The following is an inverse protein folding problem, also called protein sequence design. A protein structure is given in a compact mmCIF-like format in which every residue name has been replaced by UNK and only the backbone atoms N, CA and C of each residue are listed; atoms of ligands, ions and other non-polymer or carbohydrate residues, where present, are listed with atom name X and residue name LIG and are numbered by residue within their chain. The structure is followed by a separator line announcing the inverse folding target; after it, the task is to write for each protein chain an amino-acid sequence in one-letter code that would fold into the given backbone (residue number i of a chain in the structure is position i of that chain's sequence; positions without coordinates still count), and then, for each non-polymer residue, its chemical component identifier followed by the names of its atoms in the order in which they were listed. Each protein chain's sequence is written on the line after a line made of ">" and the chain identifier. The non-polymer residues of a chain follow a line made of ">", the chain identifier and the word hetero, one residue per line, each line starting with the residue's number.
data_IF_228253425573
#
_entry.id   IF_228253425573
#
_cell.length_a   1.000
_cell.length_b   1.000
_cell.length_c   1.000
_cell.angle_alpha   90.00
_cell.angle_beta   90.00
_cell.angle_gamma   90.00
#
_symmetry.space_group_name_H-M   'P 1'
#
loop_
_entity.id
_entity.type
_entity.pdbx_description
1 polymer ?
#
# COMPACT_ATOMS: atom_id res chain seq x y z
N UNK A 1 11.22 14.52 -7.88
CA UNK A 1 9.88 13.49 -7.94
C UNK A 1 9.46 13.39 -9.40
N UNK A 2 9.27 14.31 -9.91
CA UNK A 2 8.07 13.99 -10.72
C UNK A 2 8.44 12.97 -12.14
N UNK A 3 9.50 12.75 -12.20
CA UNK A 3 9.98 12.53 -13.45
C UNK A 3 10.76 10.60 -12.94
N UNK A 4 10.59 10.51 -11.72
CA UNK A 4 11.19 8.78 -11.33
C UNK A 4 9.81 8.08 -11.27
N UNK A 5 9.98 7.12 -12.19
CA UNK A 5 8.49 5.92 -12.58
C UNK A 5 9.71 4.57 -12.05
N UNK A 6 8.77 3.28 -11.12
CA UNK A 6 9.21 2.23 -11.58
C UNK A 6 10.47 1.55 -10.82
N UNK A 7 11.06 2.82 -9.77
CA UNK A 7 11.91 2.04 -8.88
C UNK A 7 12.17 2.67 -7.47
N UNK A 8 12.47 2.54 -6.55
CA UNK A 8 12.34 2.64 -5.48
C UNK A 8 13.74 2.97 -4.70
N UNK A 9 13.81 4.04 -3.76
CA UNK A 9 15.15 4.77 -3.47
C UNK A 9 16.29 3.67 -2.86
N UNK A 10 16.99 3.90 -2.77
CA UNK A 10 18.42 3.17 -1.48
C UNK A 10 19.01 4.55 -1.30
N UNK A 11 19.92 4.51 -0.48
CA UNK A 11 21.01 4.99 0.25
C UNK A 11 21.64 6.64 -0.90
N UNK A 12 22.27 5.62 -1.49
CA UNK A 12 22.75 6.33 -2.74
C UNK A 12 22.14 6.37 -4.09
N UNK A 13 21.22 5.48 -4.65
CA UNK A 13 20.80 5.50 -6.36
C UNK A 13 19.13 5.05 -5.85
N UNK A 14 18.63 3.89 -6.42
CA UNK A 14 17.44 3.36 -6.91
C UNK A 14 17.65 1.89 -7.28
N UNK A 15 16.46 1.37 -7.05
CA UNK A 15 16.46 -0.49 -7.73
C UNK A 15 15.24 0.03 -8.51
N UNK A 16 15.65 -1.25 -9.04
CA UNK A 16 14.35 -1.66 -10.15
C UNK A 16 12.95 -1.87 -9.30
N UNK A 17 11.82 -1.09 -9.60
CA UNK A 17 10.59 -2.39 -8.77
C UNK A 17 10.03 -3.08 -10.01
N UNK A 18 9.67 -3.72 -9.17
CA UNK A 18 9.36 -5.44 -9.96
C UNK A 18 7.41 -5.32 -10.04
N UNK A 19 7.65 -6.10 -11.20
CA UNK A 19 5.89 -6.35 -11.86
C UNK A 19 5.21 -7.44 -10.66
N UNK A 20 3.93 -7.36 -10.78
CA UNK A 20 3.11 -8.15 -9.76
C UNK A 20 3.46 -9.35 -10.59
N UNK A 21 3.69 -10.41 -10.05
CA UNK A 21 3.63 -11.61 -10.54
C UNK A 21 2.67 -12.41 -9.74
N UNK A 22 1.02 -12.78 -11.04
CA UNK A 22 0.00 -13.52 -10.58
C UNK A 22 0.23 -15.04 -10.01
N UNK A 23 0.35 -14.72 -8.42
CA UNK A 23 0.45 -16.09 -7.23
C UNK A 23 -0.63 -16.97 -7.24
N UNK A 24 -2.08 -16.73 -7.61
CA UNK A 24 -2.92 -16.92 -7.09
C UNK A 24 -3.91 -17.33 -8.30
N UNK A 25 -5.22 -17.85 -7.90
CA UNK A 25 -6.15 -18.56 -9.08
C UNK A 25 -7.18 -16.72 -8.37
N UNK A 26 -8.33 -16.64 -9.75
CA UNK A 26 -8.91 -15.85 -8.88
C UNK A 26 -9.84 -15.63 -8.41
N UNK A 27 -10.69 -14.69 -7.95
CA UNK A 27 -11.46 -14.05 -7.41
C UNK A 27 -12.68 -14.23 -8.23
N UNK A 28 -13.90 -14.34 -8.06
CA UNK A 28 -15.16 -14.31 -8.59
C UNK A 28 -15.43 -12.68 -9.22
N UNK A 29 -15.05 -11.36 -8.20
CA UNK A 29 -14.96 -10.46 -8.60
C UNK A 29 -14.18 -9.43 -7.68
N UNK A 30 -14.18 -8.24 -8.08
CA UNK A 30 -13.21 -7.19 -7.42
C UNK A 30 -12.47 -7.38 -5.84
N UNK A 31 -11.60 -7.79 -5.56
CA UNK A 31 -11.09 -7.38 -4.27
C UNK A 31 -11.37 -6.30 -3.27
N UNK A 32 -12.39 -6.68 -2.44
CA UNK A 32 -12.52 -5.70 -1.28
C UNK A 32 -12.31 -5.55 -0.15
N UNK A 33 -11.19 -6.45 0.08
CA UNK A 33 -10.35 -6.13 0.87
C UNK A 33 -9.89 -7.62 1.39
N UNK A 34 -8.71 -7.80 2.20
CA UNK A 34 -7.75 -8.90 2.12
C UNK A 34 -6.86 -8.71 3.35
N UNK A 35 -6.38 -10.25 3.84
CA UNK A 35 -5.99 -10.01 5.08
C UNK A 35 -5.14 -11.40 5.42
N UNK A 36 -3.80 -11.09 6.16
CA UNK A 36 -3.13 -12.21 6.29
C UNK A 36 -3.43 -12.52 7.70
N UNK A 37 -3.46 -13.88 8.09
CA UNK A 37 -3.69 -14.02 9.47
C UNK A 37 -2.30 -15.42 9.67
N UNK A 38 -2.67 -15.49 11.26
CA UNK A 38 -1.29 -16.47 11.49
C UNK A 38 -1.98 -17.74 12.52
N UNK A 39 -1.98 -18.78 13.05
CA UNK A 39 -2.38 -19.49 13.61
C UNK A 39 -1.42 -19.69 15.03
N UNK A 40 -1.74 -20.00 15.94
CA UNK A 40 -0.86 -20.54 17.28
C UNK A 40 0.34 -20.90 16.94
N UNK A 41 0.07 -22.42 15.59
CA UNK A 41 1.20 -23.00 15.35
C UNK A 41 2.09 -22.24 14.21
N UNK A 42 2.06 -20.64 14.32
CA UNK A 42 2.52 -19.77 13.11
C UNK A 42 2.26 -20.26 11.70
N UNK A 43 1.20 -21.05 11.20
CA UNK A 43 0.88 -21.18 9.93
C UNK A 43 0.30 -20.09 9.12
N UNK A 44 0.42 -19.91 8.12
CA UNK A 44 0.27 -18.70 7.67
C UNK A 44 -1.43 -18.97 6.79
N UNK A 45 -2.59 -17.89 6.64
CA UNK A 45 -3.94 -17.83 6.30
C UNK A 45 -4.15 -16.47 5.93
N UNK A 46 -4.29 -16.77 4.44
CA UNK A 46 -4.66 -15.64 3.77
C UNK A 46 -6.01 -15.39 3.47
N UNK A 47 -6.82 -14.43 3.84
CA UNK A 47 -7.89 -14.18 3.38
C UNK A 47 -8.53 -12.98 2.68
N UNK A 48 -10.19 -12.90 1.88
CA UNK A 48 -10.29 -12.07 0.84
C UNK A 48 -11.32 -11.86 0.66
N UNK A 49 -12.40 -11.13 0.33
CA UNK A 49 -13.74 -11.05 0.34
C UNK A 49 -14.16 -9.56 -0.80
N UNK A 50 -15.00 -10.02 -1.51
CA UNK A 50 -15.73 -9.29 -2.96
C UNK A 50 -16.89 -8.71 -1.62
N UNK A 51 -17.68 -8.54 -2.76
CA UNK A 51 -18.91 -7.72 -2.80
C UNK A 51 -19.97 -8.89 -2.27
N UNK A 52 -19.69 -10.09 -2.33
CA UNK A 52 -20.50 -11.34 -2.12
C UNK A 52 -20.36 -12.23 -0.81
N UNK A 53 -18.90 -12.34 -1.20
CA UNK A 53 -18.13 -13.92 -0.52
C UNK A 53 -17.24 -13.12 -0.20
N UNK A 54 -16.69 -14.09 0.81
CA UNK A 54 -15.08 -14.15 1.70
C UNK A 54 -14.76 -15.85 1.39
N UNK A 55 -13.61 -15.26 1.20
CA UNK A 55 -12.45 -16.52 0.83
C UNK A 55 -11.24 -16.74 1.64
N UNK A 56 -10.81 -18.04 1.44
CA UNK A 56 -9.72 -18.45 1.94
C UNK A 56 -8.38 -19.18 0.90
N UNK A 57 -7.48 -18.34 0.98
CA UNK A 57 -6.25 -19.16 0.21
C UNK A 57 -6.31 -20.55 -0.06
N UNK A 58 -6.30 -21.33 -0.46
CA UNK A 58 -6.10 -23.12 -0.24
C UNK A 58 -4.89 -23.39 -0.53
N UNK A 59 -4.25 -24.71 -0.46
CA UNK A 59 -2.32 -24.81 -0.58
C UNK A 59 -2.31 -25.11 -1.88
N UNK A 60 -3.23 -25.23 -2.83
CA UNK A 60 -3.17 -25.35 -4.67
C UNK A 60 -3.21 -23.70 -4.99
N UNK A 61 -3.02 -22.48 -4.17
CA UNK A 61 -3.06 -21.46 -4.31
C UNK A 61 -4.33 -20.74 -5.48
N UNK A 62 -5.58 -21.89 -4.89
CA UNK A 62 -7.13 -21.34 -5.58
C UNK A 62 -7.44 -20.54 -3.73
N UNK A 63 -8.36 -19.96 -4.30
CA UNK A 63 -9.30 -19.04 -3.55
C UNK A 63 -10.56 -20.17 -2.74
N UNK A 64 -10.84 -20.82 -2.01
CA UNK A 64 -11.53 -21.54 -1.54
C UNK A 64 -12.82 -20.14 -0.69
N UNK A 65 -13.83 -20.76 -1.23
CA UNK A 65 -15.33 -20.49 -0.61
C UNK A 65 -15.51 -20.48 0.81
N UNK A 66 -14.86 -19.48 1.53
CA UNK A 66 -15.75 -20.08 3.10
C UNK A 66 -16.40 -19.18 3.85
N UNK A 67 -17.67 -18.39 2.96
CA UNK A 67 -18.50 -17.96 2.90
C UNK A 67 -19.51 -18.09 3.75
N UNK A 68 -20.43 -17.91 4.59
CA UNK A 68 -21.71 -18.32 5.29
C UNK A 68 -22.42 -18.91 4.27
N UNK A 69 -23.16 -19.76 4.58
CA UNK A 69 -23.92 -21.09 4.00
C UNK A 69 -25.16 -19.76 3.88
N UNK A 70 -25.94 -19.28 4.76
CA UNK A 70 -27.39 -18.50 4.79
C UNK A 70 -27.69 -18.00 3.84
N UNK A 71 -26.35 -17.06 3.21
CA UNK A 71 -26.86 -16.01 2.05
C UNK A 71 -25.69 -15.29 1.92
N UNK A 72 -25.34 -14.72 0.65
CA UNK A 72 -24.70 -13.83 0.19
C UNK A 72 -24.61 -12.89 0.96
N UNK A 73 -23.05 -11.92 1.20
CA UNK A 73 -23.34 -11.05 1.36
C UNK A 73 -23.57 -9.68 0.88
N UNK A 74 -23.32 -8.38 1.45
CA UNK A 74 -23.99 -7.16 0.73
C UNK A 74 -23.34 -6.23 0.97
N UNK A 75 -22.21 -6.33 0.78
CA UNK A 75 -21.05 -4.93 0.30
C UNK A 75 -20.94 -4.36 -0.82
N UNK A 76 -21.37 -2.83 -0.32
CA UNK A 76 -21.27 -1.85 -1.28
C UNK A 76 -20.27 -1.89 -2.39
N UNK A 77 -20.45 -1.74 -3.59
CA UNK A 77 -19.31 -1.48 -4.13
C UNK A 77 -18.47 -0.46 -4.29
N UNK A 78 -18.14 0.30 -3.25
CA UNK A 78 -17.66 1.62 -2.91
C UNK A 78 -17.27 1.06 -1.25
N UNK A 79 -17.54 -0.03 -0.90
CA UNK A 79 -17.15 -0.58 0.83
C UNK A 79 -15.99 -0.95 0.67
N UNK A 80 -15.57 -1.74 1.68
CA UNK A 80 -14.29 -2.59 1.91
C UNK A 80 -15.15 -3.66 2.77
N UNK A 81 -14.33 -4.53 2.80
CA UNK A 81 -14.20 -5.58 4.29
C UNK A 81 -12.93 -4.61 5.25
N UNK A 82 -13.07 -5.03 6.80
CA UNK A 82 -12.07 -5.03 7.33
C UNK A 82 -11.82 -6.39 8.39
N UNK A 83 -10.88 -6.82 8.73
CA UNK A 83 -10.53 -8.17 9.43
C UNK A 83 -9.54 -7.49 10.54
N UNK A 84 -9.96 -8.15 11.27
CA UNK A 84 -9.16 -8.68 12.47
C UNK A 84 -8.68 -9.96 13.35
N UNK A 85 -7.85 -10.31 13.89
CA UNK A 85 -7.96 -11.35 14.38
C UNK A 85 -7.49 -11.22 15.91
N UNK A 86 -8.05 -12.09 16.53
CA UNK A 86 -8.40 -11.73 17.97
C UNK A 86 -8.12 -13.32 18.57
N UNK A 87 -6.88 -14.11 18.98
CA UNK A 87 -6.44 -14.99 18.65
C UNK A 87 -6.35 -16.28 17.80
N UNK A 88 -7.14 -17.16 17.92
CA UNK A 88 -7.21 -17.69 16.76
C UNK A 88 -8.82 -17.48 15.44
N UNK A 89 -9.41 -16.40 16.63
CA UNK A 89 -10.49 -16.16 15.83
C UNK A 89 -10.05 -14.78 14.49
N UNK A 90 -11.09 -15.24 13.29
CA UNK A 90 -10.76 -13.91 12.54
C UNK A 90 -11.67 -13.79 12.34
N UNK A 91 -12.22 -12.17 12.65
CA UNK A 91 -13.46 -11.15 12.78
C UNK A 91 -13.36 -10.37 11.46
N UNK A 92 -14.73 -10.61 10.41
CA UNK A 92 -14.42 -9.60 9.73
C UNK A 92 -15.84 -9.19 9.41
N UNK A 93 -15.75 -7.46 8.95
CA UNK A 93 -16.78 -6.44 9.24
C UNK A 93 -17.15 -5.76 7.72
N UNK A 94 -18.19 -5.10 7.19
CA UNK A 94 -18.39 -4.76 6.02
C UNK A 94 -19.03 -3.73 6.10
N UNK A 95 -19.93 -3.57 7.21
CA UNK A 95 -20.62 -2.04 7.45
C UNK A 95 -22.06 -2.50 7.56
N UNK A 96 -22.53 -3.79 6.44
CA UNK A 96 -23.48 -3.85 5.72
C UNK A 96 -24.54 -5.11 6.60
N UNK A 97 -23.52 -6.66 6.88
CA UNK A 97 -23.75 -7.71 7.47
C UNK A 97 -23.38 -7.70 9.02
N UNK A 98 -23.76 -8.57 9.68
CA UNK A 98 -23.62 -8.50 10.90
C UNK A 98 -22.22 -9.25 11.05
N UNK A 99 -20.96 -9.07 12.12
CA UNK A 99 -19.63 -9.27 12.26
C UNK A 99 -19.82 -11.14 11.76
N UNK A 100 -18.80 -11.26 11.23
CA UNK A 100 -18.65 -12.44 10.58
C UNK A 100 -17.08 -13.06 11.51
N UNK A 101 -17.23 -14.29 12.08
CA UNK A 101 -16.13 -15.34 12.97
C UNK A 101 -15.50 -16.83 11.79
N UNK A 102 -14.33 -16.63 11.79
CA UNK A 102 -13.52 -17.92 11.09
C UNK A 102 -12.67 -18.37 12.37
N UNK A 103 -12.46 -19.11 12.91
CA UNK A 103 -11.68 -19.89 13.66
C UNK A 103 -10.67 -20.59 12.88
N UNK A 104 -9.71 -19.84 12.71
CA UNK A 104 -8.17 -20.91 12.45
C UNK A 104 -8.02 -22.38 12.75
N UNK A 105 -8.18 -23.35 11.66
CA UNK A 105 -7.68 -24.54 11.73
C UNK A 105 -9.32 -25.74 12.51
N UNK A 106 -10.18 -25.08 12.99
CA UNK A 106 -11.42 -25.64 13.03
C UNK A 106 -12.47 -25.67 12.14
N UNK A 107 -13.12 -23.48 11.94
CA UNK A 107 -14.30 -23.43 10.66
C UNK A 107 -13.80 -23.88 9.09
N UNK A 108 -14.73 -24.24 8.29
CA UNK A 108 -14.56 -24.08 7.00
C UNK A 108 -15.73 -23.52 6.43
N UNK A 109 -16.33 -22.82 7.27
CA UNK A 109 -17.19 -21.32 6.59
C UNK A 109 -17.23 -20.37 7.70
N UNK A 110 -17.40 -18.99 7.38
CA UNK A 110 -17.61 -17.86 8.10
C UNK A 110 -18.74 -18.06 9.00
N UNK A 111 -18.84 -17.79 10.07
CA UNK A 111 -20.41 -17.84 10.63
C UNK A 111 -20.72 -16.29 11.45
N UNK A 112 -21.64 -15.63 11.92
CA UNK A 112 -22.13 -14.92 12.60
C UNK A 112 -21.57 -14.58 13.42
N UNK A 113 -21.09 -13.64 14.26
CA UNK A 113 -20.10 -13.79 15.91
C UNK A 113 -21.39 -14.03 16.45
N UNK A 114 -21.33 -14.40 17.63
CA UNK A 114 -22.30 -14.17 18.92
C UNK A 114 -22.12 -13.20 19.85
N UNK A 115 -23.09 -13.39 20.44
CA UNK A 115 -23.28 -12.23 21.46
C UNK A 115 -23.96 -10.70 21.12
N UNK A 116 -24.58 -10.97 19.66
CA UNK A 116 -24.87 -9.65 19.26
C UNK A 116 -23.94 -8.53 18.90
N UNK A 117 -23.30 -8.55 18.14
CA UNK A 117 -21.96 -7.57 17.84
C UNK A 117 -22.67 -6.37 17.42
N UNK A 118 -22.77 -4.48 17.40
CA UNK A 118 -23.67 -4.11 16.21
C UNK A 118 -22.71 -4.08 14.77
N UNK A 119 -23.67 -3.78 13.44
CA UNK A 119 -22.75 -3.74 12.39
C UNK A 119 -21.84 -2.84 12.68
N UNK A 120 -20.84 -2.77 11.91
CA UNK A 120 -19.62 -1.83 11.79
C UNK A 120 -18.87 -2.21 10.25
N UNK A 121 -18.03 -0.81 10.35
CA UNK A 121 -17.27 -0.50 8.90
C UNK A 121 -15.78 -0.96 9.27
N UNK A 122 -15.77 -0.83 10.62
CA UNK A 122 -13.87 -0.99 11.23
C UNK A 122 -13.67 -1.84 12.43
N UNK A 123 -12.97 -2.47 12.30
CA UNK A 123 -12.12 -3.48 13.74
C UNK A 123 -10.89 -3.36 13.66
N UNK A 124 -10.49 -3.53 15.10
CA UNK A 124 -9.50 -3.61 15.53
C UNK A 124 -9.26 -4.32 16.71
N UNK A 125 -7.80 -4.84 17.21
CA UNK A 125 -8.03 -5.40 18.32
C UNK A 125 -7.02 -4.48 19.27
N UNK A 126 -7.53 -3.77 20.42
CA UNK A 126 -6.60 -3.17 21.54
C UNK A 126 -6.77 -4.21 22.87
N UNK A 127 -5.32 -4.38 22.98
CA UNK A 127 -5.20 -5.40 24.09
C UNK A 127 -5.72 -6.77 23.91
N UNK A 128 -6.58 -7.07 24.97
CA UNK A 128 -7.60 -8.04 25.24
C UNK A 128 -9.27 -7.78 24.90
N UNK A 129 -9.57 -6.57 23.88
CA UNK A 129 -10.53 -6.34 23.40
C UNK A 129 -10.99 -5.98 21.84
N UNK A 130 -11.93 -6.75 21.41
CA UNK A 130 -12.29 -6.64 19.83
C UNK A 130 -12.95 -4.81 19.97
N UNK A 131 -12.34 -4.25 18.83
CA UNK A 131 -13.32 -2.56 19.02
C UNK A 131 -13.32 -2.35 17.70
N UNK A 132 -14.95 -2.10 17.45
CA UNK A 132 -15.52 -1.92 16.72
C UNK A 132 -15.70 -0.80 16.55
N UNK A 133 -15.72 0.29 15.02
CA UNK A 133 -16.09 1.77 14.84
C UNK A 133 -16.40 1.58 13.48
N UNK A 134 -17.44 2.84 13.37
CA UNK A 134 -18.65 3.04 12.43
C UNK A 134 -19.49 2.49 12.11
N UNK A 135 -20.47 2.32 13.88
CA UNK A 135 -21.59 1.33 13.94
C UNK A 135 -22.74 1.63 13.08
N UNK A 136 -23.39 0.85 12.29
CA UNK A 136 -24.79 1.47 12.31
C UNK A 136 -25.92 2.00 12.99
N UNK A 137 -25.84 2.29 14.31
CA UNK A 137 -25.96 2.93 15.02
C UNK A 137 -25.84 4.52 14.78
N UNK A 138 -24.50 4.46 15.36
CA UNK A 138 -23.85 5.99 14.83
C UNK A 138 -22.65 6.12 14.14
N UNK A 139 -22.55 6.87 13.01
CA UNK A 139 -21.19 6.61 12.20
C UNK A 139 -19.76 7.33 12.88
N UNK A 140 -20.15 7.76 13.95
CA UNK A 140 -19.47 8.56 15.00
C UNK A 140 -18.73 7.66 16.43
N UNK A 141 -19.40 6.64 16.50
CA UNK A 141 -19.36 5.66 17.43
C UNK A 141 -18.33 4.40 17.15
N UNK A 142 -18.13 4.18 18.53
CA UNK A 142 -17.38 2.78 19.04
C UNK A 142 -17.84 2.15 19.66
N UNK A 143 -18.10 0.68 19.91
CA UNK A 143 -18.21 -0.10 20.53
C UNK A 143 -17.12 -1.40 20.71
N UNK A 144 -16.65 -1.65 21.60
CA UNK A 144 -15.66 -3.14 22.52
C UNK A 144 -16.30 -4.10 23.17
N UNK A 145 -15.57 -5.35 22.78
CA UNK A 145 -16.02 -6.29 23.36
C UNK A 145 -16.17 -6.86 25.03
N UNK A 146 -15.86 -7.70 25.48
CA UNK A 146 -15.74 -8.24 26.95
C UNK A 146 -14.52 -8.72 26.91
N UNK A 147 -13.67 -8.04 28.08
CA UNK A 147 -12.24 -8.41 28.41
C UNK A 147 -12.11 -9.98 27.94
N UNK A 148 -10.75 -10.31 27.23
CA UNK A 148 -10.49 -11.37 26.48
C UNK A 148 -12.00 -12.46 25.85
N UNK A 149 -12.74 -11.78 25.88
CA UNK A 149 -13.95 -12.31 25.14
C UNK A 149 -14.24 -11.72 23.83
N UNK A 150 -14.30 -11.95 22.59
CA UNK A 150 -14.79 -11.46 21.42
C UNK A 150 -16.08 -11.44 20.94
N UNK A 151 -16.85 -12.51 21.77
CA UNK A 151 -18.53 -12.69 22.10
C UNK A 151 -19.35 -12.25 22.59
N UNK A 152 -18.63 -11.38 23.52
CA UNK A 152 -19.28 -10.09 24.59
C UNK A 152 -19.71 -8.96 24.38
N UNK A 153 -21.08 -8.64 23.97
CA UNK A 153 -21.50 -7.36 23.30
C UNK A 153 -22.25 -6.66 24.51
N UNK A 154 -22.53 -6.93 25.35
CA UNK A 154 -23.73 -6.39 26.42
C UNK A 154 -23.04 -5.41 27.10
N UNK A 155 -23.27 -4.16 26.89
CA UNK A 155 -22.50 -3.09 27.33
C UNK A 155 -23.02 -3.17 28.84
N UNK A 156 -21.69 -2.46 29.63
CA UNK A 156 -22.00 -3.00 31.14
C UNK A 156 -21.49 -4.31 31.73
N UNK A 157 -21.56 -5.08 30.62
CA UNK A 157 -20.68 -6.41 31.32
C UNK A 157 -19.42 -7.00 30.66
N UNK A 158 -18.67 -7.62 31.91
CA UNK A 158 -17.77 -8.07 31.78
C UNK A 158 -16.35 -6.94 30.84
N UNK A 159 -16.74 -5.54 31.00
CA UNK A 159 -15.97 -4.44 30.61
C UNK A 159 -16.16 -4.28 29.34
N UNK A 160 -17.84 -4.62 28.64
CA UNK A 160 -17.76 -4.37 27.28
C UNK A 160 -18.65 -3.04 27.15
N UNK A 161 -18.37 -1.83 26.57
CA UNK A 161 -18.96 -0.79 26.56
C UNK A 161 -18.82 0.17 25.43
N UNK A 162 -19.41 1.30 24.82
CA UNK A 162 -18.80 1.87 23.82
C UNK A 162 -19.27 3.50 24.19
N UNK A 163 -18.41 4.10 22.96
CA UNK A 163 -18.58 5.41 23.00
C UNK A 163 -18.90 6.47 21.68
N UNK A 164 -19.62 7.92 22.07
CA UNK A 164 -19.83 7.96 20.28
C UNK A 164 -19.18 9.69 21.05
N UNK A 165 -18.29 10.23 19.89
CA UNK A 165 -17.80 10.98 19.52
C UNK A 165 -17.69 12.02 18.28
N UNK A 166 -19.45 12.99 18.69
CA UNK A 166 -19.79 13.72 17.62
C UNK A 166 -19.16 14.55 16.94
N UNK A 167 -18.21 15.02 17.65
CA UNK A 167 -17.65 16.47 17.66
C UNK A 167 -16.42 16.04 16.20
N UNK A 168 -15.84 15.24 16.01
CA UNK A 168 -14.65 14.87 15.29
C UNK A 168 -15.23 14.73 13.61
N UNK A 169 -16.35 14.01 13.60
CA UNK A 169 -17.46 13.39 12.18
C UNK A 169 -17.45 11.97 12.73
N UNK A 170 -17.33 11.56 11.62
CA UNK A 170 -17.58 10.00 10.86
C UNK A 170 -16.38 9.47 11.28
N UNK A 171 -16.04 7.95 12.23
CA UNK A 171 -15.18 7.05 12.37
C UNK A 171 -14.88 6.89 10.75
N UNK A 172 -13.51 6.77 10.23
CA UNK A 172 -12.89 6.85 9.37
C UNK A 172 -12.12 5.52 9.69
N UNK A 173 -11.77 4.79 10.48
CA UNK A 173 -10.57 3.93 10.97
C UNK A 173 -10.86 3.80 12.77
N UNK A 174 -10.31 2.33 12.86
CA UNK A 174 -9.71 2.09 14.21
C UNK A 174 -8.24 1.28 14.10
N UNK A 175 -6.85 1.73 14.91
CA UNK A 175 -5.91 0.92 15.15
C UNK A 175 -5.67 0.56 16.04
N UNK A 176 -5.33 -0.96 16.15
CA UNK A 176 -5.17 -2.01 16.97
C UNK A 176 -3.60 -1.56 17.89
N UNK A 177 -3.38 -2.19 18.91
CA UNK A 177 -2.01 -2.83 19.57
C UNK A 177 -2.11 -2.58 21.16
N UNK A 178 -1.09 -2.01 22.19
CA UNK A 178 -1.63 -2.08 23.35
C UNK A 178 -2.25 -0.73 23.50
N UNK A 179 -2.34 0.11 22.60
CA UNK A 179 -2.80 1.70 22.94
C UNK A 179 -3.50 1.45 21.72
N UNK A 180 -5.02 1.83 21.74
CA UNK A 180 -5.82 1.86 20.53
C UNK A 180 -6.23 3.32 20.10
N UNK A 181 -6.33 3.29 18.83
CA UNK A 181 -6.53 4.86 18.15
C UNK A 181 -8.00 5.19 17.59
N UNK A 182 -9.06 5.64 17.25
CA UNK A 182 -10.15 6.32 16.54
C UNK A 182 -9.60 7.25 15.79
N UNK A 183 -9.57 6.81 14.69
CA UNK A 183 -9.27 8.30 13.62
C UNK A 183 -10.63 8.32 12.93
N UNK A 184 -11.10 9.49 12.84
CA UNK A 184 -12.19 10.51 12.53
C UNK A 184 -11.95 11.77 11.17
N UNK A 185 -12.89 12.22 10.61
CA UNK A 185 -12.84 12.73 9.60
C UNK A 185 -11.79 14.08 9.90
N UNK A 186 -11.78 14.65 11.39
CA UNK A 186 -11.25 15.72 12.12
C UNK A 186 -10.90 15.63 13.18
N UNK A 187 -10.57 14.45 13.69
CA UNK A 187 -10.17 14.01 14.95
C UNK A 187 -9.10 13.00 15.04
N UNK A 188 -8.29 12.57 15.83
CA UNK A 188 -7.25 11.45 16.31
C UNK A 188 -7.82 11.09 17.66
N UNK A 189 -8.16 10.57 18.46
CA UNK A 189 -8.52 9.55 19.71
C UNK A 189 -7.27 8.32 19.96
N UNK A 190 -7.12 8.48 21.06
CA UNK A 190 -6.11 7.30 21.63
C UNK A 190 -7.04 7.08 22.96
N UNK A 191 -6.81 5.92 22.98
CA UNK A 191 -7.68 4.58 24.04
C UNK A 191 -6.53 4.10 24.59
N UNK A 192 -6.58 4.54 25.77
CA UNK A 192 -5.45 4.04 26.57
C UNK A 192 -6.77 3.54 27.82
N UNK A 193 -6.08 2.02 28.24
CA UNK A 193 -6.51 0.80 29.32
C UNK A 193 -6.28 0.98 30.45
N UNK A 194 -7.17 1.59 31.08
CA UNK A 194 -7.21 2.15 32.63
C UNK A 194 -7.49 0.89 33.55
N UNK A 195 -8.69 0.25 32.83
CA UNK A 195 -9.28 -0.78 34.29
C UNK A 195 -10.02 -0.15 34.87
N UNK A 196 -10.91 -0.95 35.74
CA UNK A 196 -12.13 -0.65 36.58
C UNK A 196 -13.47 0.30 36.10
N UNK A 197 -13.50 0.92 36.60
CA UNK A 197 -15.51 1.62 35.74
C UNK A 197 -15.38 2.33 34.90
N UNK A 198 -13.99 2.52 34.70
CA UNK A 198 -13.79 3.63 33.41
C UNK A 198 -13.23 2.82 31.79
N UNK A 199 -12.50 1.59 32.52
CA UNK A 199 -12.26 1.34 31.39
C UNK A 199 -11.32 1.69 29.98
N UNK A 200 -11.37 2.27 29.35
CA UNK A 200 -10.58 3.10 28.63
C UNK A 200 -10.84 4.47 28.92
N UNK A 201 -9.21 5.39 29.08
CA UNK A 201 -9.15 6.71 29.13
C UNK A 201 -8.97 7.03 27.38
N UNK A 202 -9.72 7.71 27.07
CA UNK A 202 -9.59 8.47 25.68
C UNK A 202 -9.52 9.97 25.73
N UNK A 203 -8.32 10.11 24.92
CA UNK A 203 -7.58 11.70 24.73
C UNK A 203 -7.64 11.75 23.36
N UNK A 204 -8.01 13.17 23.13
CA UNK A 204 -8.19 13.62 21.61
C UNK A 204 -6.82 14.23 21.59
N UNK A 205 -5.86 13.04 20.94
CA UNK A 205 -4.69 13.58 20.55
C UNK A 205 -4.43 14.63 19.26
N UNK A 206 -5.05 14.73 18.38
CA UNK A 206 -5.33 15.23 17.08
C UNK A 206 -6.32 15.76 16.68
N UNK A 207 -6.18 17.55 16.91
CA UNK A 207 -7.88 18.24 16.42
C UNK A 207 -7.73 19.12 15.30
N UNK A 208 -8.74 18.77 14.50
CA UNK A 208 -9.05 19.38 13.05
C UNK A 208 -7.75 18.83 11.89
N UNK A 209 -7.95 17.46 12.02
CA UNK A 209 -6.86 16.80 11.68
C UNK A 209 -7.56 15.07 11.41
N UNK A 210 -7.79 14.27 10.10
CA UNK A 210 -7.94 13.07 10.23
C UNK A 210 -7.73 12.73 8.96
N UNK A 211 -8.45 11.32 8.68
CA UNK A 211 -9.10 11.09 7.43
C UNK A 211 -10.26 10.95 6.44
N UNK A 212 -10.44 11.44 5.06
CA UNK A 212 -11.61 10.80 4.30
C UNK A 212 -11.33 9.48 3.24
N UNK A 213 -9.69 8.87 3.37
CA UNK A 213 -9.81 7.67 2.62
C UNK A 213 -9.82 6.57 3.44
N UNK A 214 -10.23 5.97 4.36
CA UNK A 214 -10.45 4.75 5.29
C UNK A 214 -8.90 4.08 5.02
N UNK A 215 -9.26 3.50 3.68
CA UNK A 215 -8.27 2.47 3.24
C UNK A 215 -6.31 2.75 2.84
N UNK A 216 -6.53 4.57 3.44
CA UNK A 216 -4.88 4.91 3.75
C UNK A 216 -4.13 4.64 4.94
N UNK A 217 -5.35 4.48 5.56
CA UNK A 217 -4.77 3.99 7.33
C UNK A 217 -3.60 3.19 7.13
N UNK A 218 -2.45 2.88 7.35
CA UNK A 218 -1.01 1.85 7.58
C UNK A 218 -0.44 1.48 8.35
N UNK A 219 -1.13 0.68 9.27
CA UNK A 219 -0.52 0.47 10.48
C UNK A 219 1.31 -0.38 10.53
N UNK A 220 2.68 0.24 11.25
CA UNK A 220 3.45 -0.29 11.45
C UNK A 220 3.62 -0.64 12.82
N UNK A 221 3.74 -1.43 13.40
CA UNK A 221 4.20 -1.48 14.48
C UNK A 221 2.82 -0.58 15.74
N UNK A 222 3.50 0.04 16.54
CA UNK A 222 2.50 1.12 17.27
C UNK A 222 2.11 2.17 16.60
N UNK A 223 2.66 2.43 15.62
CA UNK A 223 2.71 3.92 14.89
C UNK A 223 1.26 3.69 13.51
N UNK A 224 0.87 4.56 13.00
CA UNK A 224 0.42 4.33 11.63
C UNK A 224 0.55 5.64 10.24
N UNK A 225 0.26 4.82 9.49
CA UNK A 225 0.58 6.36 7.93
C UNK A 225 -0.81 6.83 7.54
N UNK A 226 -1.33 7.85 6.92
CA UNK A 226 -2.59 7.83 6.78
C UNK A 226 -2.62 9.30 5.76
N UNK A 227 -3.41 9.21 4.85
CA UNK A 227 -3.62 10.46 3.88
C UNK A 227 -4.88 10.94 4.33
N UNK A 228 -4.21 12.32 5.07
CA UNK A 228 -5.06 13.33 5.60
C UNK A 228 -5.86 14.13 4.45
N UNK A 229 -6.30 15.14 4.84
CA UNK A 229 -7.52 16.65 3.97
C UNK A 229 -6.14 17.12 3.07
N UNK A 230 -4.65 17.62 3.50
CA UNK A 230 -4.07 18.30 3.34
C UNK A 230 -2.31 17.55 2.95
N UNK A 231 -2.60 16.14 2.90
CA UNK A 231 -1.62 15.76 2.96
C UNK A 231 -1.39 14.10 3.28
N UNK A 232 -0.18 13.49 3.21
CA UNK A 232 0.33 12.06 3.72
C UNK A 232 1.12 12.85 5.02
N UNK A 233 0.38 11.81 6.41
CA UNK A 233 1.13 12.45 7.39
C UNK A 233 1.21 10.44 8.32
N UNK A 234 2.53 10.76 9.17
CA UNK A 234 3.22 9.71 9.90
C UNK A 234 2.74 9.86 11.29
N UNK A 235 1.39 9.10 11.83
CA UNK A 235 0.71 9.42 13.03
C UNK A 235 2.24 8.38 14.52
N UNK A 236 3.22 9.01 15.25
CA UNK A 236 3.75 8.60 15.82
C UNK A 236 2.87 8.16 17.41
N UNK A 237 1.99 8.29 17.89
CA UNK A 237 1.47 7.96 18.74
C UNK A 237 1.16 9.31 20.17
N UNK A 238 1.93 10.67 19.90
CA UNK A 238 1.35 11.52 20.38
C UNK A 238 1.23 12.95 19.65
N UNK A 239 1.27 12.79 18.09
CA UNK A 239 0.62 13.56 17.06
C UNK A 239 1.67 12.94 15.42
N UNK A 240 0.22 13.78 14.87
CA UNK A 240 0.93 13.69 13.18
C UNK A 240 2.04 14.69 12.62
N UNK A 241 2.93 13.93 12.00
CA UNK A 241 4.20 14.68 11.25
C UNK A 241 3.87 14.51 9.89
N UNK A 242 4.01 15.94 9.00
CA UNK A 242 3.37 15.70 7.60
C UNK A 242 4.86 14.82 7.14
N UNK A 243 4.26 13.93 6.08
CA UNK A 243 5.80 13.63 5.26
C UNK A 243 6.02 13.93 4.17
N UNK A 244 4.58 14.10 3.75
CA UNK A 244 4.24 14.42 1.93
C UNK A 244 4.33 15.81 1.67
N UNK A 245 4.42 16.88 2.83
CA UNK A 245 4.49 18.79 2.37
C UNK A 245 5.90 18.65 1.78
N UNK A 246 5.75 19.50 0.65
CA UNK A 246 6.45 20.07 -0.16
C UNK A 246 7.77 19.35 -0.80
N UNK A 247 6.79 17.77 -0.69
CA UNK A 247 7.53 16.49 -1.55
C UNK A 247 6.75 16.33 -2.35
N UNK A 248 5.42 15.72 -1.97
CA UNK A 248 4.35 14.62 -2.90
C UNK A 248 2.81 15.09 -2.66
N UNK A 249 2.31 16.19 -1.63
CA UNK A 249 1.29 16.44 -1.65
C UNK A 249 0.93 16.96 -2.65
N UNK A 250 1.22 18.49 -2.94
CA UNK A 250 0.82 18.70 -4.31
C UNK A 250 0.10 18.02 -5.69
N UNK A 251 1.23 17.69 -5.76
CA UNK A 251 1.33 16.26 -7.23
C UNK A 251 0.08 15.25 -7.08
N UNK A 252 0.40 15.04 -5.83
CA UNK A 252 -0.46 14.21 -5.34
C UNK A 252 -2.29 14.41 -5.81
N UNK A 253 -2.81 15.57 -4.86
CA UNK A 253 -3.62 16.21 -5.35
C UNK A 253 -3.90 16.48 -6.77
N UNK A 254 -2.97 17.16 -7.48
CA UNK A 254 -2.74 17.85 -8.64
C UNK A 254 -3.29 16.43 -9.56
N UNK A 255 -3.07 15.15 -9.19
CA UNK A 255 -3.27 13.65 -10.21
C UNK A 255 -3.98 12.59 -9.86
N UNK A 256 -4.50 13.10 -8.59
CA UNK A 256 -5.99 11.98 -8.09
C UNK A 256 -7.02 12.85 -8.47
N UNK A 257 -7.75 11.57 -8.65
CA UNK A 257 -9.19 11.77 -9.27
C UNK A 257 -9.90 11.95 -7.95
N UNK A 258 -10.15 13.44 -7.48
CA UNK A 258 -10.97 14.01 -6.16
C UNK A 258 -12.70 12.82 -5.94
N UNK A 259 -12.79 12.12 -7.12
CA UNK A 259 -14.47 11.86 -6.73
C UNK A 259 -14.04 10.11 -6.18
N UNK A 260 -12.87 9.68 -6.30
CA UNK A 260 -12.46 8.32 -5.88
C UNK A 260 -11.52 8.43 -4.90
N UNK A 261 -11.52 9.52 -3.72
CA UNK A 261 -10.70 9.31 -2.87
C UNK A 261 -10.49 8.21 -1.95
N UNK A 262 -11.90 7.80 -1.98
CA UNK A 262 -11.90 6.73 -0.67
C UNK A 262 -11.58 5.18 -1.19
N UNK A 263 -11.08 5.16 -2.70
CA UNK A 263 -10.45 4.12 -3.22
C UNK A 263 -8.95 4.16 -2.96
N UNK A 264 -8.26 5.20 -2.40
CA UNK A 264 -6.93 5.24 -1.85
C UNK A 264 -6.90 3.85 -0.72
N UNK A 265 -5.57 3.31 -1.08
CA UNK A 265 -5.66 1.54 -0.51
C UNK A 265 -4.40 2.15 -0.23
N UNK A 266 -4.01 1.35 0.93
CA UNK A 266 -2.15 1.97 1.54
C UNK A 266 -2.00 0.63 1.93
N UNK A 267 -0.95 -0.25 1.86
CA UNK A 267 -0.01 -0.69 2.67
C UNK A 267 1.45 -0.63 3.06
N UNK A 268 2.29 -1.71 3.88
CA UNK A 268 3.16 -1.18 4.37
C UNK A 268 4.22 -2.38 3.94
N UNK A 269 5.44 -2.35 3.79
CA UNK A 269 6.14 -3.74 3.47
C UNK A 269 7.43 -3.23 4.62
N UNK A 270 7.27 -3.83 6.12
CA UNK A 270 8.39 -3.60 6.78
C UNK A 270 9.69 -3.89 6.17
N UNK A 271 9.86 -5.18 5.76
CA UNK A 271 11.26 -5.55 5.36
C UNK A 271 12.17 -4.91 4.36
N UNK A 272 11.28 -3.73 3.81
CA UNK A 272 12.04 -2.59 2.57
C UNK A 272 11.87 -1.58 3.62
N UNK A 273 10.74 -1.05 4.58
CA UNK A 273 10.91 -0.24 5.10
C UNK A 273 10.26 0.81 4.45
N UNK A 274 9.32 0.38 3.87
CA UNK A 274 8.25 1.13 2.50
C UNK A 274 6.40 1.35 3.04
N UNK A 275 6.21 2.24 2.94
CA UNK A 275 4.56 2.21 2.65
C UNK A 275 4.05 2.83 1.40
N UNK A 276 2.98 2.48 0.87
CA UNK A 276 2.94 2.23 -0.15
C UNK A 276 0.85 2.80 -0.71
N UNK A 277 0.76 3.72 -1.04
CA UNK A 277 -0.93 4.01 -1.36
C UNK A 277 -1.29 3.65 -3.33
N UNK A 278 -1.82 2.73 -3.19
CA UNK A 278 -2.76 2.60 -4.72
C UNK A 278 -3.65 3.52 -4.44
N UNK A 279 -3.77 4.55 -5.66
CA UNK A 279 -5.13 5.30 -6.17
C UNK A 279 -5.30 5.68 -7.53
N UNK A 280 -6.50 6.16 -7.99
CA UNK A 280 -6.77 6.03 -8.77
C UNK A 280 -6.17 7.72 -9.61
N UNK A 281 -5.29 7.68 -10.77
CA UNK A 281 -5.47 8.73 -11.46
C UNK A 281 -6.83 9.70 -11.96
N UNK A 282 -6.12 11.01 -11.92
CA UNK A 282 -7.16 11.88 -12.60
C UNK A 282 -7.57 11.42 -14.24
N UNK A 283 -8.73 10.91 -14.58
CA UNK A 283 -9.09 10.65 -15.96
C UNK A 283 -8.92 8.84 -15.82
N UNK A 284 -9.45 8.26 -14.50
CA UNK A 284 -9.53 6.78 -14.72
C UNK A 284 -11.07 6.74 -14.69
N UNK A 285 -11.92 5.58 -16.08
CA UNK A 285 -13.39 5.37 -15.97
C UNK A 285 -13.92 5.53 -14.65
N UNK A 286 -13.69 4.38 -14.19
CA UNK A 286 -14.13 3.60 -13.18
C UNK A 286 -13.53 3.68 -11.94
N UNK A 287 -12.85 4.28 -11.46
CA UNK A 287 -12.22 4.71 -10.36
C UNK A 287 -11.21 3.86 -9.77
N UNK A 288 -10.45 2.75 -10.85
CA UNK A 288 -9.47 1.70 -10.39
C UNK A 288 -8.35 2.48 -10.14
N UNK A 289 -7.61 1.76 -9.12
CA UNK A 289 -6.21 2.57 -9.30
C UNK A 289 -5.28 2.05 -9.71
N UNK A 290 -4.78 2.77 -10.37
CA UNK A 290 -3.60 2.71 -11.60
C UNK A 290 -1.92 3.36 -11.64
N UNK A 291 -2.32 4.06 -10.06
CA UNK A 291 -0.81 4.58 -9.84
C UNK A 291 -0.39 4.30 -8.12
N UNK A 292 0.54 3.90 -8.08
CA UNK A 292 1.04 3.54 -6.53
C UNK A 292 2.48 4.94 -6.06
N UNK A 293 1.80 5.23 -5.23
CA UNK A 293 2.91 6.47 -4.34
C UNK A 293 3.62 5.66 -3.29
N UNK A 294 4.91 5.56 -3.17
CA UNK A 294 5.33 4.92 -1.99
C UNK A 294 6.46 5.86 -0.97
N UNK A 295 6.51 5.79 0.02
CA UNK A 295 7.14 6.32 0.62
C UNK A 295 8.32 5.36 2.14
N UNK A 296 9.46 5.88 1.73
CA UNK A 296 10.44 4.90 2.38
C UNK A 296 10.68 5.74 3.29
N UNK A 297 10.27 5.67 4.70
CA UNK A 297 10.50 6.13 6.04
C UNK A 297 11.82 6.20 6.91
N UNK A 298 13.21 5.34 6.36
CA UNK A 298 14.08 5.43 7.12
C UNK A 298 14.95 6.61 6.40
N UNK A 299 14.75 6.83 4.84
CA UNK A 299 15.35 7.44 4.75
C UNK A 299 14.41 8.91 3.66
N UNK A 300 13.72 8.93 4.44
CA UNK A 300 12.43 10.19 3.66
C UNK A 300 12.45 10.35 2.34
N UNK A 301 11.98 9.38 1.73
CA UNK A 301 12.42 9.49 0.37
C UNK A 301 11.00 9.05 -0.43
N UNK A 302 10.40 9.49 -1.50
CA UNK A 302 8.98 9.19 -2.15
C UNK A 302 9.39 8.61 -3.40
N UNK A 303 8.81 7.53 -4.05
CA UNK A 303 8.81 7.07 -5.22
C UNK A 303 7.54 6.64 -5.70
N UNK A 304 7.22 6.52 -7.56
CA UNK A 304 6.25 5.74 -7.85
C UNK A 304 6.31 4.94 -8.65
N UNK A 305 4.88 4.08 -8.82
CA UNK A 305 5.21 2.86 -9.72
C UNK A 305 3.56 3.01 -10.50
N UNK A 306 3.97 2.80 -12.02
CA UNK A 306 2.75 2.43 -12.67
C UNK A 306 2.42 1.00 -12.69
N UNK A 307 1.15 0.88 -11.65
CA UNK A 307 0.33 -0.46 -11.97
C UNK A 307 -0.92 -0.09 -11.33
N UNK A 308 -1.90 -1.08 -12.09
CA UNK A 308 -3.13 -0.91 -11.85
C UNK A 308 -3.57 -2.18 -11.08
N UNK A 309 -4.11 -1.63 -9.86
CA UNK A 309 -4.68 -2.90 -8.45
C UNK A 309 -6.06 -2.91 -8.47
N UNK A 310 -6.42 -3.39 -7.93
CA UNK A 310 -7.77 -3.60 -6.99
C UNK A 310 -7.76 -3.33 -5.62
N UNK A 311 -6.83 -3.83 -4.91
CA UNK A 311 -6.76 -3.91 -3.70
C UNK A 311 -5.07 -4.32 -3.37
N UNK A 312 -4.14 -3.94 -2.54
CA UNK A 312 -2.54 -3.49 -2.07
C UNK A 312 -3.18 -3.96 -1.03
N UNK A 313 -2.26 -4.97 -0.61
CA UNK A 313 -2.25 -5.70 1.23
C UNK A 313 -0.44 -6.07 1.60
N UNK A 314 -0.49 -6.59 2.84
CA UNK A 314 0.24 -7.40 3.30
C UNK A 314 -0.09 -8.87 3.36
N UNK A 315 0.07 -9.58 2.63
CA UNK A 315 0.02 -11.26 2.57
C UNK A 315 1.69 -11.98 3.18
N UNK A 316 1.02 -12.86 3.81
CA UNK A 316 2.29 -13.67 3.73
C UNK A 316 2.26 -14.89 2.87
N UNK A 317 3.53 -15.39 3.00
CA UNK A 317 4.08 -16.49 2.03
C UNK A 317 3.43 -18.01 2.68
N UNK A 318 3.20 -18.76 1.97
CA UNK A 318 2.76 -20.21 2.87
C UNK A 318 3.65 -21.05 2.63
N UNK A 319 4.30 -21.30 3.42
CA UNK A 319 5.19 -22.80 3.13
C UNK A 319 5.28 -23.75 1.99
N UNK A 320 5.67 -23.95 1.18
CA UNK A 320 5.56 -25.59 0.24
C UNK A 320 6.66 -26.48 0.78
N UNK A 321 6.72 -27.58 0.54
CA UNK A 321 7.21 -28.80 0.49
C UNK A 321 7.45 -29.14 -1.16
N UNK A 322 8.48 -29.25 -1.24
CA UNK A 322 8.33 -29.85 -2.80
C UNK A 322 7.45 -30.61 -3.17
N UNK A 323 6.99 -31.36 -2.36
CA UNK A 323 6.05 -32.28 -2.79
C UNK A 323 4.36 -31.86 -2.63
N UNK A 324 5.00 -30.48 -2.30
CA UNK A 324 3.56 -29.59 -2.18
C UNK A 324 2.95 -28.80 -3.52
N UNK A 325 4.13 -28.38 -4.07
CA UNK A 325 4.55 -27.46 -5.80
C UNK A 325 3.73 -28.92 -6.28
N UNK A 326 3.62 -29.74 -6.69
CA UNK A 326 2.72 -30.84 -7.68
C UNK A 326 1.32 -30.33 -7.22
N UNK A 327 0.70 -29.74 -6.15
CA UNK A 327 -0.51 -29.31 -6.33
C UNK A 327 -0.67 -28.21 -7.09
N UNK A 328 0.18 -27.14 -6.58
CA UNK A 328 0.30 -25.93 -7.82
C UNK A 328 0.30 -26.29 -9.29
N UNK A 329 1.32 -27.03 -9.41
CA UNK A 329 1.90 -27.22 -11.52
C UNK A 329 2.28 -28.59 -11.33
N UNK A 330 1.68 -29.46 -12.54
CA UNK A 330 2.64 -30.78 -12.46
C UNK A 330 3.93 -30.52 -13.53
N UNK A 331 4.47 -28.94 -13.77
CA UNK A 331 5.56 -28.93 -13.94
C UNK A 331 6.31 -27.48 -13.85
N UNK A 332 7.63 -28.01 -13.22
CA UNK A 332 8.55 -26.83 -12.55
C UNK A 332 8.65 -25.29 -13.59
N UNK A 333 8.45 -25.80 -14.67
CA UNK A 333 8.67 -24.66 -15.96
C UNK A 333 7.58 -23.90 -16.13
N UNK A 334 6.20 -24.33 -15.10
CA UNK A 334 5.22 -23.69 -15.39
C UNK A 334 4.60 -23.27 -13.92
N UNK A 335 5.18 -23.27 -12.70
CA UNK A 335 5.21 -22.68 -11.93
C UNK A 335 5.05 -21.33 -11.62
N UNK A 336 4.02 -20.74 -10.59
CA UNK A 336 3.56 -19.30 -10.82
C UNK A 336 5.06 -18.41 -10.43
N UNK A 337 6.22 -18.66 -9.68
CA UNK A 337 7.74 -18.00 -9.51
C UNK A 337 8.70 -19.28 -9.40
N UNK A 338 10.20 -18.54 -9.52
CA UNK A 338 11.47 -19.47 -9.71
C UNK A 338 11.52 -20.46 -8.90
N UNK A 339 11.61 -21.62 -8.11
CA UNK A 339 12.16 -22.46 -7.27
C UNK A 339 12.89 -21.80 -6.41
N UNK A 340 14.13 -20.83 -6.76
CA UNK A 340 14.86 -20.62 -5.65
C UNK A 340 13.93 -19.06 -4.78
N UNK A 341 12.78 -18.81 -5.48
CA UNK A 341 12.08 -17.63 -4.83
C UNK A 341 11.92 -17.31 -3.31
N UNK A 342 12.05 -16.41 -2.65
CA UNK A 342 11.51 -16.80 -1.17
C UNK A 342 10.01 -16.91 -1.29
N UNK A 343 8.95 -16.44 -2.09
CA UNK A 343 7.84 -17.16 -1.95
C UNK A 343 7.50 -18.30 -1.25
N UNK A 344 8.20 -19.64 -1.65
CA UNK A 344 8.08 -20.82 -1.21
C UNK A 344 8.65 -21.20 0.26
N UNK A 345 9.18 -20.22 0.73
CA UNK A 345 9.92 -20.38 1.95
C UNK A 345 9.14 -20.08 3.39
N UNK A 346 8.07 -19.62 3.13
CA UNK A 346 6.53 -19.71 4.29
C UNK A 346 6.87 -18.66 4.98
N UNK A 347 5.67 -17.64 5.99
CA UNK A 347 6.04 -16.83 6.86
C UNK A 347 6.44 -15.79 6.87
N UNK A 348 7.17 -15.32 5.31
CA UNK A 348 7.54 -13.90 5.79
C UNK A 348 6.02 -13.12 4.98
N UNK A 349 5.95 -11.56 5.50
CA UNK A 349 5.14 -10.90 5.25
C UNK A 349 5.36 -10.00 3.84
N UNK A 350 5.19 -9.87 3.06
CA UNK A 350 6.00 -9.52 1.58
C UNK A 350 4.05 -8.54 1.27
N UNK A 351 4.71 -7.41 0.37
CA UNK A 351 3.48 -6.60 -0.51
C UNK A 351 2.80 -7.38 -1.71
N UNK A 352 1.37 -7.68 -1.40
CA UNK A 352 1.04 -8.56 -2.32
C UNK A 352 -0.39 -7.63 -2.84
N UNK A 353 -0.74 -7.82 -4.33
CA UNK A 353 -2.06 -6.67 -4.92
C UNK A 353 -2.80 -7.69 -5.57
N UNK A 354 -3.91 -7.62 -5.42
CA UNK A 354 -5.05 -8.16 -6.54
C UNK A 354 -4.92 -6.93 -7.56
N UNK A 355 -4.57 -7.89 -8.88
CA UNK A 355 -4.92 -6.84 -10.00
C UNK A 355 -6.11 -7.00 -10.92
N UNK A 356 -6.61 -6.45 -11.83
CA UNK A 356 -7.63 -6.96 -12.62
C UNK A 356 -8.32 -7.42 -13.15
N UNK A 357 -7.55 -8.83 -13.24
CA UNK A 357 -7.71 -9.69 -13.31
C UNK A 357 -8.16 -10.72 -11.96
N UNK A 358 -8.49 -10.07 -11.22
CA UNK A 358 -8.60 -10.76 -9.74
C UNK A 358 -8.05 -11.81 -9.00
N UNK A 359 -6.46 -11.56 -9.91
CA UNK A 359 -5.47 -12.90 -8.91
C UNK A 359 -4.82 -12.03 -8.22
N UNK A 360 -4.17 -12.43 -6.92
CA UNK A 360 -3.30 -11.76 -6.31
C UNK A 360 -2.21 -12.32 -6.71
N UNK A 361 -0.97 -11.21 -6.26
CA UNK A 361 -0.07 -11.59 -7.27
C UNK A 361 1.22 -10.36 -5.76
N UNK A 362 2.45 -11.15 -5.85
CA UNK A 362 3.67 -10.32 -5.40
C UNK A 362 4.12 -9.54 -5.72
N UNK A 363 4.71 -8.22 -5.73
CA UNK A 363 5.54 -7.91 -6.36
C UNK A 363 7.32 -8.32 -6.32
N UNK A 364 7.32 -9.12 -7.14
CA UNK A 364 8.45 -10.08 -7.89
C UNK A 364 8.94 -10.50 -8.69
N UNK A 365 7.65 -10.09 -9.94
CA UNK A 365 7.83 -10.41 -11.00
C UNK A 365 9.40 -9.96 -11.77
N UNK A 366 9.09 -9.32 -13.36
CA UNK A 366 9.72 -9.29 -13.99
C UNK A 366 10.26 -7.68 -13.46
N UNK A 367 11.67 -6.89 -13.48
CA UNK A 367 11.44 -5.29 -13.34
C UNK A 367 11.05 -4.90 -14.58
N UNK A 368 10.49 -3.75 -13.58
CA UNK A 368 9.46 -2.83 -14.95
C UNK A 368 10.54 -1.54 -15.48
N UNK A 369 9.37 -1.32 -16.65
CA UNK A 369 10.56 -0.34 -17.40
C UNK A 369 10.33 0.86 -16.39
N UNK A 370 11.60 1.36 -16.00
CA UNK A 370 12.53 2.57 -15.28
C UNK A 370 12.31 3.91 -16.28
N UNK A 371 12.03 4.67 -15.47
CA UNK A 371 12.54 6.42 -15.98
C UNK A 371 12.98 7.20 -14.57
N UNK A 372 14.05 7.65 -14.65
CA UNK A 372 14.81 8.68 -13.82
C UNK A 372 15.57 9.99 -14.36
N UNK A 373 14.85 10.71 -13.60
CA UNK A 373 15.24 12.03 -14.67
C UNK A 373 16.19 12.87 -12.94
N UNK A 374 17.44 13.38 -13.89
CA UNK A 374 17.94 14.00 -12.86
C UNK A 374 17.15 15.35 -12.52
N UNK A 375 17.62 16.46 -11.04
CA UNK A 375 16.93 17.77 -11.49
C UNK A 375 17.58 18.43 -12.22
N UNK A 376 16.75 19.71 -12.86
CA UNK A 376 17.48 20.28 -13.89
C UNK A 376 19.00 21.17 -13.02
N UNK A 377 20.06 21.70 -13.47
CA UNK A 377 20.84 21.86 -13.30
C UNK A 377 21.74 23.25 -14.48
N UNK A 378 22.18 24.30 -14.17
CA UNK A 378 22.93 25.14 -14.76
C UNK A 378 24.44 24.22 -15.36
N UNK A 379 24.80 24.49 -16.26
CA UNK A 379 25.63 23.68 -17.21
C UNK A 379 26.65 25.04 -17.70
N UNK A 380 27.99 24.52 -17.27
CA UNK A 380 29.37 25.57 -17.75
C UNK A 380 29.09 27.03 -17.01
N UNK A 381 28.69 27.19 -15.18
CA UNK A 381 28.64 28.19 -14.77
C UNK A 381 27.20 29.09 -14.94
N UNK A 382 26.19 28.93 -15.93
CA UNK A 382 25.34 29.68 -16.27
C UNK A 382 25.40 30.02 -18.11
N UNK A 383 26.32 29.68 -18.34
CA UNK A 383 26.58 30.04 -19.81
C UNK A 383 25.97 28.80 -20.64
N UNK A 384 25.70 29.09 -22.07
CA UNK A 384 25.10 28.38 -23.22
C UNK A 384 26.60 27.54 -23.22
N UNK A 385 25.90 25.57 -22.90
CA UNK A 385 26.96 25.01 -22.86
C UNK A 385 26.60 24.01 -24.30
N UNK A 386 27.35 23.27 -24.90
CA UNK A 386 27.01 22.03 -25.81
C UNK A 386 27.29 21.10 -25.43
N UNK A 387 26.68 20.12 -25.28
CA UNK A 387 26.91 18.68 -24.61
C UNK A 387 27.41 18.07 -25.84
N UNK A 388 28.25 16.87 -25.70
CA UNK A 388 28.58 15.90 -26.68
C UNK A 388 28.42 14.73 -26.10
N UNK A 389 28.20 14.50 -24.87
CA UNK A 389 27.82 12.64 -24.58
C UNK A 389 27.34 12.63 -23.18
N UNK A 390 26.82 11.80 -22.60
CA UNK A 390 26.32 11.25 -21.21
C UNK A 390 26.68 9.94 -21.00
N UNK A 391 27.32 10.02 -19.29
CA UNK A 391 27.34 8.22 -18.92
C UNK A 391 26.45 8.06 -17.78
N UNK A 392 25.14 7.49 -18.13
CA UNK A 392 24.76 6.87 -16.89
C UNK A 392 25.46 5.94 -16.21
N UNK A 393 25.24 6.61 -15.13
CA UNK A 393 26.01 5.34 -13.89
C UNK A 393 25.15 4.50 -13.60
N UNK A 394 24.78 2.85 -14.23
CA UNK A 394 24.18 2.23 -14.23
C UNK A 394 24.35 0.87 -14.22
N UNK A 395 23.83 -0.29 -14.16
CA UNK A 395 24.29 -1.66 -14.32
C UNK A 395 24.01 -2.54 -15.24
N UNK A 396 23.60 -1.91 -16.22
CA UNK A 396 22.97 -2.64 -17.40
C UNK A 396 23.65 -1.79 -19.00
N UNK A 397 22.87 -2.29 -19.54
CA UNK A 397 23.78 -1.89 -21.09
C UNK A 397 22.67 -1.16 -21.57
N UNK A 398 21.27 -1.53 -21.71
CA UNK A 398 20.51 -1.76 -22.11
C UNK A 398 19.63 -0.16 -21.80
N UNK A 399 19.98 0.90 -21.12
CA UNK A 399 19.49 2.13 -20.69
C UNK A 399 19.94 2.86 -21.70
N UNK A 400 18.97 3.80 -22.18
CA UNK A 400 19.19 4.60 -23.29
C UNK A 400 18.69 6.01 -21.80
N UNK A 401 20.04 7.35 -22.90
CA UNK A 401 19.89 8.60 -22.53
C UNK A 401 18.89 9.84 -23.26
N UNK A 402 18.11 10.36 -22.47
CA UNK A 402 17.64 11.67 -23.53
C UNK A 402 17.85 12.71 -22.55
N UNK A 403 18.34 14.10 -23.42
CA UNK A 403 18.94 15.54 -22.36
C UNK A 403 17.82 16.60 -22.49
N UNK A 404 17.11 16.86 -21.18
CA UNK A 404 16.06 17.96 -21.13
C UNK A 404 16.99 19.70 -21.47
N UNK A 405 16.69 20.35 -21.97
CA UNK A 405 17.27 21.52 -22.25
C UNK A 405 16.80 22.59 -22.58
N UNK A 406 16.83 23.66 -21.65
CA UNK A 406 16.37 25.13 -22.26
C UNK A 406 17.56 26.21 -21.73
N UNK A 407 17.11 27.65 -22.71
CA UNK A 407 18.11 28.57 -22.19
C UNK A 407 17.61 29.32 -21.13
N UNK A 408 16.20 29.13 -21.23
CA UNK A 408 15.71 30.19 -19.85
C UNK A 408 14.62 29.50 -19.27
N UNK A 409 14.67 30.18 -17.74
CA UNK A 409 14.00 29.23 -16.51
C UNK A 409 12.21 29.41 -17.30
N UNK A 410 11.97 30.28 -17.89
CA UNK A 410 10.54 30.57 -18.80
C UNK A 410 10.11 29.37 -19.97
N UNK A 411 11.47 29.00 -20.48
CA UNK A 411 11.21 28.25 -21.82
C UNK A 411 10.45 26.54 -21.33
N UNK A 412 9.84 26.24 -22.21
CA UNK A 412 9.29 24.88 -21.86
C UNK A 412 10.93 23.70 -22.33
N UNK A 413 10.83 22.71 -21.66
CA UNK A 413 11.88 21.88 -21.29
C UNK A 413 12.10 20.92 -22.87
N UNK A 414 12.65 21.31 -23.84
CA UNK A 414 13.10 20.25 -24.66
C UNK A 414 13.79 19.22 -24.79
N UNK A 415 12.92 18.02 -25.20
CA UNK A 415 13.95 16.63 -24.73
C UNK A 415 14.46 16.28 -26.38
N UNK A 416 16.20 15.79 -26.40
CA UNK A 416 16.55 15.56 -27.65
C UNK A 416 15.98 13.85 -27.65
N UNK A 417 16.64 13.21 -28.83
CA UNK A 417 16.04 11.74 -28.96
C UNK A 417 16.94 10.95 -27.78
N UNK A 418 16.48 9.76 -27.74
CA UNK A 418 17.11 8.98 -26.91
C UNK A 418 18.11 8.45 -27.39
N UNK A 419 19.44 8.36 -26.52
CA UNK A 419 20.62 7.73 -26.84
C UNK A 419 21.10 6.37 -26.41
N UNK A 420 20.85 5.18 -27.21
CA UNK A 420 21.77 4.08 -26.66
C UNK A 420 23.13 4.06 -25.48
N UNK A 421 23.37 3.52 -24.94
CA UNK A 421 24.52 3.22 -24.04
C UNK A 421 25.14 2.34 -25.15
N UNK A 422 26.59 3.15 -25.64
CA UNK A 422 27.24 2.24 -26.35
C UNK A 422 28.49 1.65 -25.31
N UNK A 423 29.43 -0.06 -26.03
CA UNK A 423 30.04 -0.67 -25.45
C UNK A 423 31.25 0.11 -24.73
N UNK A 424 31.13 1.29 -24.75
CA UNK A 424 32.06 2.31 -24.07
C UNK A 424 31.40 2.69 -22.54
N UNK A 425 29.91 2.67 -22.17
CA UNK A 425 29.41 3.05 -21.35
C UNK A 425 28.68 4.47 -21.27
N UNK A 426 29.18 5.06 -22.81
CA UNK A 426 28.75 6.35 -23.20
C UNK A 426 27.43 6.41 -23.90
N UNK A 427 26.30 7.28 -23.70
CA UNK A 427 25.39 7.91 -24.52
C UNK A 427 25.53 8.52 -25.85
N UNK A 428 26.04 8.61 -26.69
CA UNK A 428 25.97 9.86 -27.80
C UNK A 428 25.19 10.84 -27.91
N UNK A 429 24.98 11.34 -26.87
CA UNK A 429 23.45 12.46 -27.11
C UNK A 429 24.18 13.82 -27.46
N UNK A 430 23.18 14.32 -28.15
CA UNK A 430 24.15 15.76 -28.45
C UNK A 430 22.72 16.99 -28.48
N UNK A 431 23.23 17.85 -27.45
CA UNK A 431 22.26 19.30 -27.12
C UNK A 431 23.06 20.76 -27.35
N UNK A 432 22.07 21.72 -26.92
CA UNK A 432 22.87 22.87 -26.32
C UNK A 432 21.94 23.24 -26.02
N UNK A 433 22.30 23.92 -24.56
CA UNK A 433 21.47 24.97 -23.86
C UNK A 433 22.20 25.25 -22.49
N UNK A 434 21.58 25.85 -21.63
CA UNK A 434 22.33 26.54 -20.58
C UNK A 434 21.44 25.84 -19.57
N UNK A 435 20.49 25.20 -18.85
CA UNK A 435 19.66 24.21 -18.09
C UNK A 435 19.97 22.98 -18.72
N UNK A 436 20.31 22.21 -17.98
CA UNK A 436 20.14 20.55 -18.69
C UNK A 436 19.67 19.68 -17.59
N UNK A 437 18.92 18.62 -17.69
CA UNK A 437 18.06 17.24 -17.04
C UNK A 437 18.69 16.27 -18.11
N UNK A 438 18.89 15.52 -17.16
CA UNK A 438 18.90 14.38 -18.01
C UNK A 438 18.42 12.83 -17.22
N UNK A 439 17.45 12.41 -18.50
CA UNK A 439 16.75 11.13 -18.10
C UNK A 439 17.04 10.00 -18.78
N UNK A 440 17.20 9.15 -17.94
CA UNK A 440 17.45 7.80 -17.58
C UNK A 440 16.59 6.81 -17.79
N UNK A 441 16.11 5.93 -19.31
CA UNK A 441 15.15 4.70 -19.73
C UNK A 441 15.92 3.71 -19.84
N UNK A 442 15.37 2.83 -19.05
CA UNK A 442 15.53 1.37 -18.80
C UNK A 442 14.32 0.36 -19.22
N UNK A 443 14.47 -0.68 -20.25
CA UNK A 443 13.13 -1.04 -20.96
C UNK A 443 12.67 -2.30 -19.88
N UNK A 444 11.57 -2.74 -19.67
CA UNK A 444 11.01 -3.67 -18.85
C UNK A 444 11.84 -5.18 -19.43
N UNK A 445 12.05 -5.74 -18.30
CA UNK A 445 12.87 -7.15 -18.20
C UNK A 445 14.24 -6.97 -18.29
N UNK A 446 14.91 -5.83 -18.27
CA UNK A 446 16.04 -5.36 -18.31
C UNK A 446 16.94 -5.94 -16.93
N UNK A 447 17.88 -6.94 -16.68
CA UNK A 447 18.32 -6.90 -15.37
C UNK A 447 19.54 -6.15 -14.75
N UNK A 448 18.81 -5.29 -13.89
CA UNK A 448 19.55 -4.17 -13.00
C UNK A 448 19.61 -4.37 -11.94
N UNK A 449 20.09 -3.69 -10.78
CA UNK A 449 20.20 -3.31 -9.36
C UNK A 449 20.63 -2.17 -9.00
N UNK A 450 21.22 -1.15 -9.65
CA UNK A 450 21.67 0.16 -9.14
C UNK A 450 21.43 1.03 -10.19
N UNK A 451 20.62 2.19 -9.58
CA UNK A 451 21.15 3.53 -10.56
C UNK A 451 21.43 4.52 -9.57
N UNK A 452 22.63 5.29 -10.24
CA UNK A 452 23.14 6.57 -9.15
C UNK A 452 23.01 7.75 -9.56
N UNK A 453 23.78 8.31 -10.77
CA UNK A 453 23.88 9.33 -11.50
C UNK A 453 24.06 9.25 -12.70
N UNK A 454 23.94 10.33 -13.64
CA UNK A 454 24.45 11.01 -15.04
C UNK A 454 25.37 11.57 -14.83
N UNK A 455 26.47 11.58 -15.68
CA UNK A 455 27.73 12.48 -16.00
C UNK A 455 27.37 12.99 -17.15
N UNK A 456 27.74 14.32 -17.30
CA UNK A 456 27.57 15.15 -18.53
C UNK A 456 28.75 15.50 -19.28
N UNK A 457 28.81 15.40 -20.14
CA UNK A 457 30.17 15.98 -20.86
C UNK A 457 29.41 17.26 -21.39
N UNK A 458 30.20 18.66 -21.18
CA UNK A 458 29.32 20.07 -21.69
C UNK A 458 30.65 20.88 -21.83
N UNK A 459 31.35 21.48 -22.63
CA UNK A 459 31.83 22.64 -23.63
C UNK A 459 30.89 24.09 -23.40
N UNK A 460 31.48 24.75 -22.43
CA UNK A 460 30.96 26.32 -22.68
C UNK A 460 31.50 27.07 -24.30
N UNK A 461 29.96 26.73 -24.99
CA UNK A 461 29.83 27.27 -26.28
C UNK A 461 30.03 29.07 -26.25
N UNK A 462 29.50 29.90 -25.40
CA UNK A 462 29.31 31.63 -25.74
C UNK A 462 28.46 32.31 -24.29
N UNK A 463 28.68 33.19 -24.50
CA UNK A 463 27.52 33.95 -23.20
C UNK A 463 26.27 34.81 -23.58
N UNK A 464 25.92 34.57 -24.81
CA UNK A 464 24.80 35.12 -25.17
C UNK A 464 23.90 34.09 -25.39
#
# INVERSE_FOLDING_TARGET
>A
LFDILNVYPIGNGYRPFQSIGAFTGALTARCQGAFAAKDDSANAANFAGDATKLYRLGSDNNWDDVSRSASAYATGVDEYWSFAQFGSNIIAVNGFDAPQKFVVGTSTEFEALAGSPPTARYIAVVRDFVLLGNLSTSAAKVQWSAFNNSEGWTIGVDQSDEQEFPDGGWVQGVVGGEVGYVIQERSIRRLTYVGGDIIFQIDEVEKLRGTRAPKSIVQVGGTFFYLGQDGFYWFTGEGSKPIGAEKVDRWFYENVDQGYLYRVVGAADPSRRVVVWAFPSAGTIDGTPDTIIGYRWDIDRWFRISASVDYIHQATTQGYTLEGLDAISSSIDTLPASLDSSLWVGGALGLAAFGPSFKMGYFDGENMAATLSTQEKTIAGGKIAKISNSMPVVDTDLATVSLGLRDRAADSVSYTDEAPMETTGYCSVRGTGRFCSARVSIPAGADWKYAQAVQVEARPVGVR
#
